data_IF_106532377442
#
_entry.id   IF_106532377442
#
_cell.length_a   1.000
_cell.length_b   1.000
_cell.length_c   1.000
_cell.angle_alpha   90.00
_cell.angle_beta   90.00
_cell.angle_gamma   90.00
#
_symmetry.space_group_name_H-M   'P 1'
#
loop_
_entity.id
_entity.type
_entity.pdbx_description
1 polymer ?
#
# COMPACT_ATOMS: atom_id res chain seq x y z
N UNK A 1 -35.93 18.85 15.07
CA UNK A 1 -34.90 18.29 14.10
C UNK A 1 -33.47 18.88 14.68
N UNK A 2 -32.44 18.49 14.41
CA UNK A 2 -31.29 19.03 15.33
C UNK A 2 -30.50 19.66 14.48
N UNK A 3 -30.56 21.18 14.99
CA UNK A 3 -30.03 22.03 13.93
C UNK A 3 -28.28 22.89 14.84
N UNK A 4 -27.66 23.31 13.79
CA UNK A 4 -26.70 24.10 14.43
C UNK A 4 -25.71 23.24 15.34
N UNK A 5 -24.44 23.93 16.11
CA UNK A 5 -23.70 23.05 16.45
C UNK A 5 -24.28 22.05 17.31
N UNK A 6 -25.34 21.78 17.58
CA UNK A 6 -25.63 20.31 18.16
C UNK A 6 -25.18 19.14 17.22
N UNK A 7 -25.80 19.75 15.35
CA UNK A 7 -25.89 18.79 15.02
C UNK A 7 -24.10 18.42 14.61
N UNK A 8 -23.24 19.51 14.27
CA UNK A 8 -21.64 19.68 14.58
C UNK A 8 -21.23 18.59 15.48
N UNK A 9 -22.04 18.37 16.63
CA UNK A 9 -21.58 17.48 17.70
C UNK A 9 -21.72 16.23 17.41
N UNK A 10 -23.25 15.98 17.35
CA UNK A 10 -23.81 14.74 16.93
C UNK A 10 -23.12 14.22 15.79
N UNK A 11 -22.61 14.63 14.79
CA UNK A 11 -21.78 13.76 13.45
C UNK A 11 -20.76 13.88 13.76
N UNK A 12 -19.49 14.37 14.65
CA UNK A 12 -18.52 14.37 15.52
C UNK A 12 -18.27 12.88 16.04
N UNK A 13 -19.37 12.81 16.67
CA UNK A 13 -19.86 11.44 17.68
C UNK A 13 -19.77 10.63 16.45
N UNK A 14 -20.80 10.30 15.13
CA UNK A 14 -21.02 9.30 14.42
C UNK A 14 -19.42 8.89 13.88
N UNK A 15 -18.39 9.24 13.92
CA UNK A 15 -17.43 9.02 13.30
C UNK A 15 -16.34 7.91 13.97
N UNK A 16 -16.79 7.85 14.94
CA UNK A 16 -16.01 6.24 15.79
C UNK A 16 -16.59 5.24 15.80
N UNK A 17 -17.73 4.49 15.28
CA UNK A 17 -17.68 3.26 14.60
C UNK A 17 -17.41 3.36 13.08
N UNK A 18 -15.68 3.05 13.38
CA UNK A 18 -15.71 2.29 11.86
C UNK A 18 -15.70 0.91 11.53
N UNK A 19 -16.49 0.74 9.92
CA UNK A 19 -17.17 -0.55 9.91
C UNK A 19 -15.52 -1.74 9.73
N UNK A 20 -14.76 -1.51 9.93
CA UNK A 20 -13.19 -2.00 9.89
C UNK A 20 -13.16 -2.40 11.07
N UNK A 21 -13.71 -2.30 12.79
CA UNK A 21 -13.12 -2.27 13.62
C UNK A 21 -13.20 -3.66 13.97
N UNK A 22 -13.93 -4.69 13.81
CA UNK A 22 -12.86 -5.79 14.02
C UNK A 22 -12.45 -6.74 13.18
N UNK A 23 -12.21 -6.21 12.16
CA UNK A 23 -11.09 -6.79 11.27
C UNK A 23 -9.84 -6.08 11.58
N UNK A 24 -9.51 -4.68 11.97
CA UNK A 24 -8.45 -3.87 12.78
C UNK A 24 -8.41 -5.03 13.47
N UNK A 25 -8.81 -5.10 15.15
CA UNK A 25 -8.58 -5.87 15.73
C UNK A 25 -8.24 -7.38 15.36
N UNK A 26 -8.62 -7.94 14.78
CA UNK A 26 -8.00 -9.20 14.25
C UNK A 26 -6.76 -9.15 13.85
N UNK A 27 -7.12 -8.44 12.52
CA UNK A 27 -5.47 -7.87 12.24
C UNK A 27 -4.43 -7.38 13.23
N UNK A 28 -4.83 -6.20 14.05
CA UNK A 28 -3.45 -6.10 15.25
C UNK A 28 -2.92 -7.26 15.95
N UNK A 29 -4.05 -8.43 16.47
CA UNK A 29 -3.62 -9.38 17.06
C UNK A 29 -3.02 -10.31 16.36
N UNK A 30 -3.18 -10.53 15.15
CA UNK A 30 -2.24 -11.02 14.02
C UNK A 30 -0.59 -10.71 13.53
N UNK A 31 -0.96 -9.00 13.75
CA UNK A 31 0.44 -8.63 13.63
C UNK A 31 1.46 -8.71 14.84
N UNK A 32 0.83 -8.23 16.02
CA UNK A 32 1.52 -9.11 16.91
C UNK A 32 1.92 -10.14 17.47
N UNK A 33 0.97 -10.84 17.28
CA UNK A 33 1.46 -12.90 16.87
C UNK A 33 2.60 -13.13 16.05
N UNK A 34 2.46 -12.04 14.92
CA UNK A 34 3.81 -12.59 13.72
C UNK A 34 5.23 -11.92 14.58
N UNK A 35 5.18 -11.05 15.15
CA UNK A 35 6.06 -10.12 15.42
C UNK A 35 6.83 -10.66 16.99
N UNK A 36 5.71 -11.24 17.61
CA UNK A 36 6.32 -12.49 18.75
C UNK A 36 6.94 -13.91 18.25
N UNK A 37 6.38 -14.41 16.93
CA UNK A 37 7.05 -15.52 16.47
C UNK A 37 8.39 -15.32 16.02
N UNK A 38 8.44 -14.26 15.21
CA UNK A 38 9.64 -13.95 14.38
C UNK A 38 10.73 -12.78 16.07
N UNK A 39 10.25 -12.79 16.85
CA UNK A 39 11.57 -12.14 17.95
C UNK A 39 12.02 -13.80 18.78
N UNK A 40 10.79 -14.25 18.96
CA UNK A 40 11.31 -15.82 19.52
C UNK A 40 12.18 -16.61 18.89
N UNK A 41 12.29 -16.59 17.39
CA UNK A 41 12.72 -17.65 16.54
C UNK A 41 14.56 -16.75 16.03
N UNK A 42 14.35 -15.01 16.68
CA UNK A 42 15.35 -14.86 16.11
C UNK A 42 16.01 -14.77 17.61
N UNK A 43 15.54 -14.43 18.85
CA UNK A 43 15.87 -14.66 20.19
C UNK A 43 17.01 -16.36 19.95
N UNK A 44 16.14 -17.14 20.23
CA UNK A 44 16.58 -18.76 20.02
C UNK A 44 17.72 -18.96 19.31
N UNK A 45 18.09 -18.12 17.96
CA UNK A 45 19.17 -18.05 16.79
C UNK A 45 20.48 -17.28 17.87
N UNK A 46 20.26 -16.30 18.24
CA UNK A 46 20.90 -15.12 19.07
C UNK A 46 21.73 -16.17 19.98
N UNK A 47 20.88 -16.84 21.12
CA UNK A 47 21.36 -17.54 22.28
C UNK A 47 22.15 -18.96 21.54
N UNK A 48 22.07 -19.44 20.47
CA UNK A 48 22.52 -20.38 19.61
C UNK A 48 23.81 -20.13 18.79
N UNK A 49 24.31 -18.71 18.30
CA UNK A 49 25.13 -18.07 17.68
C UNK A 49 24.93 -16.28 18.29
N UNK A 50 25.62 -15.83 19.28
CA UNK A 50 25.88 -14.83 19.61
C UNK A 50 26.89 -13.98 18.84
N UNK A 51 27.82 -14.55 18.24
CA UNK A 51 28.69 -13.80 17.17
C UNK A 51 27.64 -12.88 16.01
N UNK A 52 26.30 -13.60 15.42
CA UNK A 52 25.46 -12.99 14.66
C UNK A 52 24.90 -11.93 15.27
N UNK A 53 24.89 -11.01 16.35
CA UNK A 53 24.52 -9.94 16.50
C UNK A 53 24.89 -8.68 15.91
N UNK A 54 25.38 -8.54 15.43
CA UNK A 54 26.05 -7.10 14.94
C UNK A 54 25.46 -6.57 13.33
N UNK A 55 25.56 -8.01 12.77
CA UNK A 55 24.42 -7.88 11.19
C UNK A 55 23.12 -7.32 11.05
N UNK A 56 22.75 -7.17 12.79
CA UNK A 56 20.80 -7.02 12.76
C UNK A 56 20.60 -5.72 13.46
N UNK A 57 20.59 -4.48 12.97
CA UNK A 57 19.95 -3.46 13.25
C UNK A 57 18.55 -3.45 13.22
N UNK A 58 17.63 -4.19 12.33
CA UNK A 58 16.12 -3.69 11.93
C UNK A 58 14.92 -4.16 12.85
N UNK A 59 15.50 -4.86 14.06
CA UNK A 59 14.36 -5.44 15.22
C UNK A 59 12.99 -4.42 15.22
N UNK A 60 13.02 -2.95 15.04
CA UNK A 60 12.60 -2.19 15.35
C UNK A 60 11.08 -1.65 13.99
N UNK A 61 11.74 -1.88 13.27
CA UNK A 61 10.65 -1.34 12.61
C UNK A 61 9.62 -1.61 11.11
N UNK A 62 9.40 -2.94 11.46
CA UNK A 62 8.35 -4.08 11.00
C UNK A 62 7.32 -3.31 11.20
N UNK A 63 7.20 -3.82 12.82
CA UNK A 63 5.65 -3.21 13.40
C UNK A 63 5.03 -1.84 13.15
N UNK A 64 5.84 -1.05 13.20
CA UNK A 64 5.43 0.49 13.20
C UNK A 64 4.84 0.63 11.40
N UNK A 65 5.26 0.00 10.48
CA UNK A 65 4.70 -0.14 9.51
C UNK A 65 3.70 -0.35 9.03
N UNK A 66 3.44 -2.23 9.99
CA UNK A 66 2.28 -2.88 9.54
C UNK A 66 1.13 -2.21 10.41
N UNK A 67 1.21 -1.58 11.70
CA UNK A 67 0.63 -1.24 12.73
C UNK A 67 0.07 0.28 11.83
N UNK A 68 0.77 1.10 11.18
CA UNK A 68 0.08 2.06 10.26
C UNK A 68 -0.56 1.84 9.33
N UNK A 69 -0.20 0.84 8.08
CA UNK A 69 -1.11 0.03 7.48
C UNK A 69 -2.20 -0.52 7.68
N UNK A 70 -2.47 -1.26 8.74
CA UNK A 70 -3.26 -1.08 9.81
C UNK A 70 -4.42 -0.54 10.21
N UNK A 71 -3.91 0.68 10.85
CA UNK A 71 -4.42 1.92 11.02
C UNK A 71 -5.19 2.59 9.83
N UNK A 72 -4.18 2.75 8.84
CA UNK A 72 -5.05 3.75 7.27
C UNK A 72 -6.39 2.59 6.58
N UNK A 73 -6.17 1.31 6.94
CA UNK A 73 -7.27 0.55 6.82
C UNK A 73 -8.38 0.83 7.49
N UNK A 74 -8.07 1.02 8.56
CA UNK A 74 -9.16 1.05 9.90
C UNK A 74 -9.63 2.45 9.78
N UNK A 75 -9.02 3.63 9.11
CA UNK A 75 -9.74 4.70 9.41
C UNK A 75 -10.50 4.60 8.01
N UNK A 76 -9.98 3.80 6.33
CA UNK A 76 -10.70 3.96 5.49
C UNK A 76 -11.95 3.65 5.56
N UNK A 77 -12.62 2.82 6.46
CA UNK A 77 -14.00 2.34 7.04
C UNK A 77 -14.52 2.96 7.86
N UNK A 78 -13.90 4.73 8.28
CA UNK A 78 -14.72 5.42 9.26
C UNK A 78 -15.85 6.08 8.30
N UNK A 79 -16.42 6.41 9.04
CA UNK A 79 -17.96 7.28 8.11
C UNK A 79 -17.97 8.84 8.10
N UNK A 80 -16.94 9.08 7.76
CA UNK A 80 -16.53 10.63 7.73
C UNK A 80 -17.28 11.28 6.65
N UNK A 81 -17.55 10.69 5.48
CA UNK A 81 -18.43 11.24 4.09
C UNK A 81 -19.57 12.61 4.77
N UNK A 82 -20.53 12.55 5.34
CA UNK A 82 -21.42 13.27 5.93
C UNK A 82 -20.55 14.38 6.62
N UNK A 83 -19.91 14.12 7.36
CA UNK A 83 -19.22 15.54 7.88
C UNK A 83 -18.29 16.39 7.15
N UNK A 84 -17.07 15.42 6.46
CA UNK A 84 -16.84 16.38 5.45
C UNK A 84 -17.52 16.98 4.54
N UNK A 85 -18.59 16.40 4.19
CA UNK A 85 -19.53 17.30 3.18
C UNK A 85 -19.80 18.58 4.07
N UNK A 86 -20.65 18.47 5.56
CA UNK A 86 -20.69 19.45 5.93
C UNK A 86 -20.13 20.21 6.58
N UNK A 87 -18.63 20.19 6.74
CA UNK A 87 -17.59 20.97 7.28
C UNK A 87 -17.22 21.95 5.41
N UNK A 88 -17.08 20.88 4.67
CA UNK A 88 -16.75 21.96 3.09
C UNK A 88 -17.72 22.89 3.30
N UNK A 89 -19.25 22.87 3.12
CA UNK A 89 -20.61 23.43 3.20
C UNK A 89 -20.37 24.66 3.80
N UNK A 90 -20.22 24.52 5.40
CA UNK A 90 -20.26 25.75 6.39
C UNK A 90 -19.16 26.40 6.20
N UNK A 91 -17.67 25.42 5.83
CA UNK A 91 -17.03 26.89 5.53
C UNK A 91 -16.78 27.65 4.15
N UNK A 92 -17.57 27.22 2.96
CA UNK A 92 -17.23 27.42 1.88
C UNK A 92 -17.27 29.03 1.94
N UNK A 93 -17.76 30.15 2.61
CA UNK A 93 -17.57 31.26 2.63
C UNK A 93 -16.72 32.03 3.28
N UNK A 94 -15.59 31.39 4.51
CA UNK A 94 -14.60 31.55 4.97
C UNK A 94 -13.18 31.22 4.06
N UNK A 95 -12.28 32.33 4.00
CA UNK A 95 -10.98 32.62 3.80
C UNK A 95 -10.43 31.06 4.13
N UNK A 96 -10.20 30.39 2.79
CA UNK A 96 -9.18 28.86 3.12
C UNK A 96 -8.60 28.80 4.26
N UNK A 97 -8.07 29.81 4.44
CA UNK A 97 -6.53 29.58 5.74
C UNK A 97 -7.62 29.66 6.83
N UNK A 98 -8.64 30.26 7.08
CA UNK A 98 -9.03 30.29 8.05
C UNK A 98 -10.33 28.99 8.29
N UNK A 99 -10.62 28.08 7.52
CA UNK A 99 -11.38 27.39 7.15
C UNK A 99 -11.76 26.09 8.68
N UNK A 100 -9.99 25.98 8.87
CA UNK A 100 -9.73 24.62 9.41
C UNK A 100 -10.26 25.07 11.48
N UNK A 101 -9.29 26.59 11.13
CA UNK A 101 -9.81 27.14 12.75
C UNK A 101 -11.51 27.26 12.89
N UNK A 102 -11.67 27.58 12.10
CA UNK A 102 -13.52 27.62 11.89
C UNK A 102 -13.87 26.22 12.71
N UNK A 103 -13.78 25.19 11.74
CA UNK A 103 -13.94 24.05 11.72
C UNK A 103 -14.02 23.46 13.28
N UNK A 104 -12.87 23.90 13.58
CA UNK A 104 -12.33 23.43 15.04
C UNK A 104 -12.98 24.16 16.41
N UNK A 105 -13.80 24.98 15.94
CA UNK A 105 -14.21 26.33 16.84
C UNK A 105 -15.73 25.29 17.01
N UNK A 106 -16.25 24.39 16.07
CA UNK A 106 -17.73 24.11 15.76
C UNK A 106 -17.85 22.55 16.56
N UNK A 107 -16.46 21.65 16.47
CA UNK A 107 -16.14 20.57 16.88
C UNK A 107 -16.05 20.34 17.75
N UNK A 108 -16.39 19.12 19.16
CA UNK A 108 -16.00 19.16 20.03
C UNK A 108 -14.37 19.26 20.43
N UNK A 109 -13.65 19.23 21.84
CA UNK A 109 -12.80 19.16 22.50
C UNK A 109 -11.95 17.34 22.52
N UNK A 110 -11.25 17.45 22.44
CA UNK A 110 -10.49 16.03 22.58
C UNK A 110 -10.42 15.07 21.68
N UNK A 111 -10.33 13.75 21.90
CA UNK A 111 -10.18 12.67 20.80
C UNK A 111 -11.01 12.79 19.71
N UNK A 112 -12.22 12.63 19.84
CA UNK A 112 -13.20 12.54 19.08
C UNK A 112 -13.20 13.73 17.88
N UNK A 113 -13.09 14.99 18.22
CA UNK A 113 -12.74 15.59 17.54
C UNK A 113 -11.33 15.84 17.06
N UNK A 114 -10.54 15.76 17.48
CA UNK A 114 -8.94 15.72 17.09
C UNK A 114 -8.85 14.61 15.46
N UNK A 115 -9.34 13.80 16.09
CA UNK A 115 -9.75 12.62 14.85
C UNK A 115 -10.88 13.18 13.69
N UNK A 116 -11.40 13.82 13.84
CA UNK A 116 -12.67 14.51 13.13
C UNK A 116 -11.50 15.33 12.25
N UNK A 117 -10.91 16.16 12.32
CA UNK A 117 -10.37 16.97 12.09
C UNK A 117 -8.88 16.76 11.36
N UNK A 118 -8.13 15.34 11.77
CA UNK A 118 -7.43 14.94 11.28
C UNK A 118 -8.46 14.09 9.68
N UNK A 119 -9.19 13.75 9.74
CA UNK A 119 -10.06 13.61 8.37
C UNK A 119 -9.92 14.67 7.94
N UNK A 120 -10.29 15.61 8.12
CA UNK A 120 -10.84 17.02 6.89
C UNK A 120 -9.38 17.85 6.81
N UNK A 121 -7.82 17.45 8.05
CA UNK A 121 -7.08 18.47 7.59
C UNK A 121 -6.54 17.98 6.21
N UNK A 122 -6.34 17.03 5.15
CA UNK A 122 -6.25 16.09 4.69
C UNK A 122 -6.75 16.79 3.13
N UNK A 123 -8.04 17.11 3.40
CA UNK A 123 -8.61 17.62 2.34
C UNK A 123 -8.11 19.00 1.71
N UNK A 124 -8.23 19.24 0.63
CA UNK A 124 -7.46 20.14 -0.44
C UNK A 124 -8.61 21.25 -0.21
N UNK A 125 -9.66 21.62 0.42
CA UNK A 125 -10.64 22.35 0.56
C UNK A 125 -10.29 23.40 2.10
N UNK A 126 -9.00 22.32 2.39
CA UNK A 126 -8.78 23.02 4.25
C UNK A 126 -7.34 23.19 3.66
N UNK A 127 -6.39 22.55 3.30
CA UNK A 127 -5.31 23.00 2.60
C UNK A 127 -5.10 24.63 1.85
N UNK A 128 -3.73 25.04 2.52
CA UNK A 128 -3.29 26.45 1.71
C UNK A 128 -2.88 26.04 0.15
N UNK A 129 -2.82 26.62 -0.44
CA UNK A 129 -2.36 26.44 -1.83
C UNK A 129 -0.53 25.86 -1.49
N UNK A 130 0.00 26.57 -0.90
CA UNK A 130 1.22 25.87 -0.95
C UNK A 130 1.32 24.60 0.11
N UNK A 131 0.50 24.15 0.51
CA UNK A 131 0.56 23.11 1.34
C UNK A 131 0.03 21.95 0.06
N UNK A 132 -1.09 22.51 -0.35
CA UNK A 132 -1.52 21.79 -2.03
C UNK A 132 -0.11 21.30 -2.85
N UNK A 133 0.29 22.46 -3.21
CA UNK A 133 1.29 22.40 -3.78
C UNK A 133 2.59 21.28 -3.52
N UNK A 134 3.56 21.48 -2.01
CA UNK A 134 4.32 20.57 -1.81
C UNK A 134 3.75 19.63 -1.35
N UNK A 135 2.50 18.93 -1.29
CA UNK A 135 1.63 17.73 -1.39
C UNK A 135 1.85 17.16 -2.54
N UNK A 136 1.23 17.48 -4.06
CA UNK A 136 2.00 17.44 -5.15
C UNK A 136 3.00 17.03 -5.63
N UNK A 137 4.17 17.85 -5.12
CA UNK A 137 5.61 17.92 -5.50
C UNK A 137 6.33 16.77 -5.10
N UNK A 138 5.69 16.47 -3.43
CA UNK A 138 6.31 15.28 -2.78
C UNK A 138 5.30 13.84 -3.23
N UNK A 139 4.54 13.98 -3.85
CA UNK A 139 3.63 13.04 -4.84
C UNK A 139 4.29 12.55 -5.87
N UNK A 140 4.69 13.78 -6.73
CA UNK A 140 5.61 13.42 -8.45
C UNK A 140 6.78 12.68 -7.96
N UNK A 141 7.03 13.73 -6.48
CA UNK A 141 9.00 13.35 -6.32
C UNK A 141 8.69 11.54 -5.89
N UNK A 142 8.16 11.53 -5.13
CA UNK A 142 8.03 9.71 -4.54
C UNK A 142 7.18 8.90 -5.90
N UNK A 143 6.63 9.40 -6.83
CA UNK A 143 6.22 9.09 -8.01
C UNK A 143 7.40 8.57 -8.96
N UNK A 144 8.15 9.48 -9.21
CA UNK A 144 9.46 9.81 -9.74
C UNK A 144 10.35 8.90 -9.65
N UNK A 145 10.52 8.82 -8.15
CA UNK A 145 11.73 7.78 -7.28
C UNK A 145 11.11 6.63 -7.18
N UNK A 146 9.92 6.56 -7.10
CA UNK A 146 9.53 5.02 -7.38
C UNK A 146 9.10 4.24 -8.35
N UNK A 147 9.62 5.39 -9.67
CA UNK A 147 10.07 4.60 -10.67
C UNK A 147 10.64 4.87 -11.85
N UNK A 148 11.62 3.20 -11.69
CA UNK A 148 13.01 3.41 -12.82
C UNK A 148 12.28 3.54 -13.91
N UNK A 149 13.24 4.64 -15.01
CA UNK A 149 13.17 5.18 -15.89
C UNK A 149 12.80 3.96 -17.41
N UNK A 150 11.96 3.92 -18.22
CA UNK A 150 11.97 3.20 -18.71
C UNK A 150 12.75 2.46 -19.85
N UNK A 151 13.96 3.34 -20.13
CA UNK A 151 15.05 3.04 -20.60
C UNK A 151 15.84 1.99 -19.73
N UNK A 152 16.51 2.94 -18.12
CA UNK A 152 16.90 1.81 -17.11
C UNK A 152 15.99 0.73 -16.77
N UNK A 153 14.93 0.44 -16.96
CA UNK A 153 14.15 -0.89 -17.21
C UNK A 153 14.67 -1.95 -17.88
N UNK A 154 15.03 -0.85 -19.07
CA UNK A 154 15.47 -2.00 -20.05
C UNK A 154 16.68 -2.67 -20.02
N UNK A 155 17.39 -1.78 -19.79
CA UNK A 155 18.77 -2.07 -19.56
C UNK A 155 19.30 -3.52 -18.86
N UNK A 156 18.76 -2.59 -17.59
CA UNK A 156 18.46 -3.63 -16.10
C UNK A 156 17.60 -5.33 -16.59
N UNK A 157 16.83 -5.16 -17.79
CA UNK A 157 16.56 -6.35 -18.21
C UNK A 157 16.92 -7.10 -19.05
N UNK A 158 17.83 -6.73 -20.07
CA UNK A 158 18.71 -7.30 -21.15
C UNK A 158 19.92 -7.68 -20.15
N UNK A 159 20.37 -6.87 -18.90
CA UNK A 159 21.56 -7.10 -18.40
C UNK A 159 21.24 -8.67 -17.39
N UNK A 160 20.20 -8.69 -16.90
CA UNK A 160 19.24 -9.93 -16.37
C UNK A 160 18.95 -10.92 -17.28
N UNK A 161 18.41 -10.70 -18.80
CA UNK A 161 18.57 -12.21 -19.24
C UNK A 161 20.34 -12.08 -19.96
N UNK A 162 21.04 -12.24 -19.81
CA UNK A 162 22.45 -11.85 -19.91
C UNK A 162 23.06 -13.16 -18.37
N UNK A 163 22.53 -12.74 -17.62
CA UNK A 163 22.75 -13.35 -16.59
C UNK A 163 22.13 -14.30 -16.43
N UNK A 164 23.12 -15.96 -15.93
CA UNK A 164 22.84 -17.15 -15.69
C UNK A 164 21.55 -17.61 -14.62
N UNK A 165 20.90 -17.94 -15.37
CA UNK A 165 19.39 -18.09 -14.46
C UNK A 165 18.68 -17.09 -13.96
N UNK A 166 18.68 -15.83 -14.55
CA UNK A 166 17.94 -14.91 -14.10
C UNK A 166 17.02 -14.46 -15.47
N UNK A 167 16.23 -14.99 -16.22
CA UNK A 167 15.18 -15.34 -16.96
C UNK A 167 14.60 -15.88 -15.93
N UNK A 168 14.73 -17.17 -15.95
CA UNK A 168 14.11 -18.53 -14.98
C UNK A 168 13.31 -17.73 -13.72
N UNK A 169 14.43 -17.00 -12.63
CA UNK A 169 14.19 -16.94 -11.47
C UNK A 169 12.95 -15.26 -11.43
N UNK A 170 13.51 -14.05 -12.76
CA UNK A 170 12.60 -13.61 -12.65
C UNK A 170 11.13 -13.47 -13.20
N UNK A 171 10.85 -15.00 -14.18
CA UNK A 171 9.71 -15.27 -14.19
C UNK A 171 8.84 -16.12 -13.56
N UNK A 172 9.52 -16.80 -12.49
CA UNK A 172 9.18 -17.13 -11.40
C UNK A 172 8.76 -16.37 -10.18
N UNK A 173 9.19 -15.22 -9.65
CA UNK A 173 9.31 -14.08 -9.53
C UNK A 173 7.62 -13.81 -9.58
N UNK A 174 7.61 -13.61 -11.22
CA UNK A 174 5.98 -12.62 -11.29
C UNK A 174 5.41 -13.45 -11.55
N UNK A 175 5.59 -14.76 -11.45
CA UNK A 175 4.36 -16.17 -11.20
C UNK A 175 4.12 -16.42 -9.90
N UNK A 176 4.89 -16.39 -9.02
CA UNK A 176 4.66 -16.17 -7.64
C UNK A 176 3.79 -14.58 -7.02
N UNK A 177 4.48 -13.72 -7.63
CA UNK A 177 3.81 -12.51 -6.95
C UNK A 177 2.11 -12.21 -7.72
N UNK A 178 1.83 -12.90 -9.14
CA UNK A 178 0.45 -13.37 -9.09
C UNK A 178 0.01 -13.98 -9.05
N UNK A 179 0.64 -15.20 -8.25
CA UNK A 179 -0.30 -16.19 -7.59
C UNK A 179 -0.77 -15.73 -6.22
N UNK A 180 -0.21 -15.01 -5.40
CA UNK A 180 -0.19 -14.29 -4.22
C UNK A 180 -1.21 -12.96 -4.56
N UNK A 181 -1.68 -12.52 -5.25
CA UNK A 181 -2.19 -11.43 -5.95
C UNK A 181 -3.88 -12.09 -5.62
N UNK A 182 -3.47 -13.12 -6.67
CA UNK A 182 -5.15 -13.89 -7.03
C UNK A 182 -5.11 -14.57 -5.81
N UNK A 183 -4.54 -14.84 -5.09
CA UNK A 183 -5.19 -15.18 -3.41
C UNK A 183 -5.84 -14.24 -2.03
N UNK A 184 -5.38 -13.42 -2.53
CA UNK A 184 -5.45 -12.26 -1.58
C UNK A 184 -7.03 -11.25 -2.10
N UNK A 185 -6.72 -11.22 -3.50
CA UNK A 185 -8.76 -10.84 -3.76
C UNK A 185 -9.18 -11.79 -3.77
N UNK A 186 -9.12 -13.27 -3.72
CA UNK A 186 -10.03 -13.89 -2.95
C UNK A 186 -10.57 -13.71 -1.60
N UNK A 187 -9.56 -13.46 -0.96
CA UNK A 187 -9.53 -13.60 0.71
C UNK A 187 -10.01 -11.77 1.13
N UNK A 188 -9.76 -10.96 0.36
CA UNK A 188 -10.22 -9.63 0.45
C UNK A 188 -11.64 -10.07 0.33
N UNK A 189 -12.19 -10.52 -0.29
CA UNK A 189 -13.62 -10.54 -0.77
C UNK A 189 -14.73 -11.34 0.32
N UNK A 190 -14.25 -12.05 1.46
CA UNK A 190 -14.89 -12.52 2.10
C UNK A 190 -15.34 -11.20 3.62
N UNK A 191 -16.30 -10.60 3.20
CA UNK A 191 -17.25 -9.80 4.10
C UNK A 191 -17.71 -10.94 5.42
N UNK A 192 -17.21 -10.83 6.20
CA UNK A 192 -17.49 -11.57 6.88
C UNK A 192 -18.97 -11.02 7.68
N UNK A 193 -19.65 -10.47 7.37
CA UNK A 193 -20.94 -9.80 7.68
C UNK A 193 -22.07 -10.42 6.32
N UNK A 194 -22.76 -11.43 6.94
CA UNK A 194 -24.00 -12.33 7.10
C UNK A 194 -23.32 -13.65 5.42
N UNK A 195 -23.95 -14.62 6.24
CA UNK A 195 -24.12 -15.68 5.14
C UNK A 195 -24.41 -15.69 3.88
N UNK A 196 -24.74 -14.59 3.46
CA UNK A 196 -26.04 -14.48 2.42
C UNK A 196 -25.64 -13.30 1.42
N UNK A 197 -24.40 -12.97 1.72
CA UNK A 197 -24.25 -11.70 0.35
C UNK A 197 -23.60 -13.25 -0.63
N UNK A 198 -24.82 -13.28 -2.01
CA UNK A 198 -24.27 -13.37 -2.98
C UNK A 198 -23.47 -12.28 -3.50
N UNK A 199 -22.24 -13.09 -3.52
CA UNK A 199 -20.82 -12.19 -4.50
C UNK A 199 -21.73 -12.50 -5.90
N UNK A 200 -21.85 -11.03 -6.51
CA UNK A 200 -22.02 -11.49 -8.16
C UNK A 200 -21.44 -11.83 -8.96
N UNK A 201 -22.06 -12.82 -9.10
CA UNK A 201 -21.28 -13.61 -10.65
C UNK A 201 -20.47 -13.06 -11.60
N UNK A 202 -20.26 -12.52 -11.61
CA UNK A 202 -19.52 -11.14 -12.46
C UNK A 202 -17.82 -11.24 -12.26
N UNK A 203 -17.37 -11.92 -11.76
CA UNK A 203 -16.11 -11.98 -10.97
C UNK A 203 -15.42 -13.17 -11.75
N UNK A 204 -15.94 -14.25 -12.58
CA UNK A 204 -15.34 -15.03 -13.73
C UNK A 204 -14.90 -14.87 -14.43
N UNK A 205 -14.78 -13.32 -14.95
CA UNK A 205 -13.61 -13.12 -15.43
C UNK A 205 -12.14 -12.93 -14.93
N UNK A 206 -11.52 -14.45 -15.32
CA UNK A 206 -10.24 -15.09 -14.55
C UNK A 206 -9.56 -13.67 -15.02
N UNK A 207 -8.60 -13.64 -14.13
CA UNK A 207 -7.63 -12.55 -13.96
C UNK A 207 -6.56 -12.69 -15.29
N UNK A 208 -6.13 -11.87 -15.53
CA UNK A 208 -5.71 -11.91 -17.11
C UNK A 208 -4.36 -12.56 -16.54
N UNK A 209 -3.76 -13.60 -17.59
CA UNK A 209 -3.03 -14.46 -16.98
C UNK A 209 -1.24 -13.88 -16.76
N UNK A 210 -0.02 -13.77 -15.87
CA UNK A 210 0.69 -13.15 -15.65
C UNK A 210 1.38 -13.10 -16.95
N UNK A 211 1.74 -11.78 -17.32
CA UNK A 211 2.18 -11.34 -18.88
C UNK A 211 3.92 -12.10 -18.13
N UNK A 212 4.90 -12.84 -18.91
CA UNK A 212 5.81 -13.17 -18.52
C UNK A 212 6.75 -12.72 -19.57
N UNK A 213 8.35 -12.73 -19.12
CA UNK A 213 8.76 -12.33 -20.07
C UNK A 213 9.58 -13.37 -20.73
N UNK A 214 9.58 -13.08 -22.46
CA UNK A 214 9.73 -14.30 -23.31
C UNK A 214 11.38 -14.01 -23.71
N UNK A 215 12.18 -13.55 -24.05
CA UNK A 215 13.54 -13.24 -23.87
C UNK A 215 13.44 -11.71 -24.16
N UNK A 216 14.88 -11.62 -25.15
CA UNK A 216 15.43 -10.51 -25.06
C UNK A 216 14.84 -9.45 -26.13
N UNK A 217 14.54 -9.69 -27.33
CA UNK A 217 13.30 -9.23 -28.10
C UNK A 217 12.03 -8.81 -27.20
N UNK A 218 11.76 -9.36 -26.60
CA UNK A 218 10.51 -8.93 -25.77
C UNK A 218 10.71 -8.08 -24.65
N UNK A 219 11.52 -7.76 -24.60
CA UNK A 219 11.87 -7.04 -23.18
C UNK A 219 11.31 -5.51 -23.66
N UNK A 220 11.13 -4.60 -25.08
CA UNK A 220 10.26 -3.50 -24.68
C UNK A 220 8.76 -3.56 -25.14
N UNK A 221 8.27 -4.77 -25.72
CA UNK A 221 6.82 -4.85 -25.70
C UNK A 221 6.44 -5.73 -24.17
N UNK A 222 7.04 -6.34 -23.53
CA UNK A 222 6.98 -6.57 -22.14
C UNK A 222 6.71 -5.68 -21.42
N UNK A 223 7.87 -3.88 -21.45
CA UNK A 223 7.48 -3.00 -20.96
C UNK A 223 6.32 -2.27 -21.65
N UNK A 224 5.81 -2.23 -22.56
CA UNK A 224 4.69 -1.63 -23.00
C UNK A 224 3.38 -2.49 -22.71
N UNK A 225 3.08 -3.67 -22.49
CA UNK A 225 1.99 -4.75 -22.05
C UNK A 225 2.21 -4.16 -20.73
N UNK A 226 2.84 -4.39 -19.28
CA UNK A 226 2.69 -4.19 -18.21
C UNK A 226 2.34 -2.41 -17.53
N UNK A 227 3.20 -1.29 -18.47
CA UNK A 227 2.49 0.00 -18.31
C UNK A 227 1.15 0.55 -19.12
N UNK A 228 0.42 -0.39 -19.61
CA UNK A 228 -0.40 -0.10 -20.28
C UNK A 228 -0.27 0.88 -21.21
N UNK A 229 -1.22 1.80 -22.17
CA UNK A 229 -1.58 3.01 -22.94
C UNK A 229 -1.68 4.00 -21.87
N UNK A 230 -0.54 4.30 -22.31
CA UNK A 230 -0.38 5.69 -21.25
C UNK A 230 -1.64 6.92 -21.42
N UNK A 231 -2.64 6.27 -20.20
CA UNK A 231 -3.93 6.97 -19.85
C UNK A 231 -4.73 6.32 -18.95
N UNK A 232 -4.85 4.82 -19.07
CA UNK A 232 -5.81 3.95 -18.55
C UNK A 232 -6.15 3.81 -17.22
N UNK A 233 -4.58 3.56 -16.41
CA UNK A 233 -4.16 3.00 -15.20
C UNK A 233 -4.60 3.90 -14.04
N UNK A 234 -5.76 5.15 -14.00
CA UNK A 234 -5.66 6.01 -12.79
C UNK A 234 -7.23 5.24 -12.34
N UNK A 235 -8.67 4.56 -13.22
CA UNK A 235 -9.69 4.31 -12.91
C UNK A 235 -9.29 2.93 -11.65
N UNK A 236 -8.50 1.95 -11.82
CA UNK A 236 -8.30 1.08 -10.82
C UNK A 236 -7.77 0.73 -10.02
N UNK A 237 -8.79 1.16 -8.49
CA UNK A 237 -8.42 1.15 -7.02
C UNK A 237 -7.51 -0.57 -7.11
N UNK A 238 -6.29 -0.79 -7.90
CA UNK A 238 -5.14 -1.48 -6.86
C UNK A 238 -4.32 -0.64 -6.05
N UNK A 239 -4.06 -0.94 -4.90
CA UNK A 239 -3.22 -0.59 -3.46
C UNK A 239 -1.86 -0.37 -4.93
N UNK A 240 -0.89 1.05 -4.47
CA UNK A 240 0.19 1.12 -5.17
C UNK A 240 1.25 0.02 -5.43
N UNK A 241 1.06 -0.77 -4.39
CA UNK A 241 2.18 -1.98 -3.69
C UNK A 241 2.16 -3.42 -5.28
N UNK A 242 0.66 -3.44 -5.82
CA UNK A 242 0.28 -4.31 -6.42
C UNK A 242 -0.14 -4.71 -7.80
N UNK A 243 0.98 -3.82 -8.22
CA UNK A 243 0.48 -3.39 -9.42
C UNK A 243 1.31 -4.38 -10.38
N UNK A 244 1.91 -4.61 -11.47
CA UNK A 244 2.78 -5.54 -12.48
C UNK A 244 3.73 -5.00 -12.61
N UNK A 245 3.44 -3.78 -12.63
CA UNK A 245 4.94 -2.11 -12.88
C UNK A 245 5.49 -2.17 -11.62
N UNK A 246 5.00 -2.11 -9.90
CA UNK A 246 5.53 -2.33 -9.03
C UNK A 246 5.82 -4.12 -8.73
N UNK A 247 5.40 -4.67 -8.99
CA UNK A 247 6.26 -6.01 -8.94
C UNK A 247 7.72 -6.45 -10.07
N UNK A 248 7.53 -6.05 -10.98
CA UNK A 248 9.39 -5.88 -12.01
C UNK A 248 9.75 -4.66 -11.26
N UNK A 249 9.20 -3.42 -10.81
CA UNK A 249 9.89 -2.45 -10.38
C UNK A 249 11.21 -2.95 -8.82
N UNK A 250 10.52 -3.62 -8.21
CA UNK A 250 10.79 -4.20 -6.84
C UNK A 250 11.87 -5.16 -7.12
N UNK A 251 11.56 -6.60 -8.33
CA UNK A 251 12.69 -7.23 -8.61
C UNK A 251 14.28 -6.58 -9.07
N UNK A 252 13.64 -5.25 -10.31
CA UNK A 252 14.95 -4.80 -10.94
C UNK A 252 15.94 -3.87 -10.09
N UNK A 253 14.97 -3.16 -8.92
CA UNK A 253 15.88 -2.58 -7.84
C UNK A 253 16.70 -3.28 -6.60
N UNK A 254 16.51 -4.51 -6.84
CA UNK A 254 16.55 -5.60 -5.79
C UNK A 254 18.02 -6.01 -6.74
N UNK A 255 17.60 -6.56 -7.56
CA UNK A 255 19.01 -6.55 -8.62
C UNK A 255 20.36 -6.08 -9.16
N UNK A 256 19.20 -4.23 -8.87
CA UNK A 256 20.04 -3.39 -9.24
C UNK A 256 21.56 -3.35 -8.03
N UNK A 257 20.07 -3.20 -7.20
CA UNK A 257 21.34 -3.19 -5.24
C UNK A 257 22.26 -4.35 -5.30
N UNK A 258 21.93 -5.08 -5.87
CA UNK A 258 22.58 -6.91 -5.38
C UNK A 258 23.40 -6.83 -7.14
N UNK A 259 24.03 -5.80 -7.74
CA UNK A 259 24.90 -5.47 -8.73
C UNK A 259 25.04 -6.38 -9.88
N UNK A 260 23.46 -6.96 -10.24
CA UNK A 260 23.75 -7.66 -11.30
C UNK A 260 23.26 -9.05 -10.64
N UNK A 261 23.78 -10.00 -9.49
CA UNK A 261 24.06 -10.90 -9.11
C UNK A 261 22.20 -11.91 -8.96
N UNK A 262 21.83 -12.50 -9.60
CA UNK A 262 20.20 -13.21 -9.97
C UNK A 262 20.32 -13.83 -8.06
N UNK A 263 21.46 -14.47 -7.93
CA UNK A 263 21.13 -15.22 -6.82
C UNK A 263 21.15 -14.94 -5.11
N UNK A 264 21.67 -13.51 -5.32
CA UNK A 264 21.84 -12.42 -4.17
C UNK A 264 20.02 -11.88 -4.33
N UNK A 265 19.85 -11.35 -5.16
CA UNK A 265 18.67 -10.70 -5.52
C UNK A 265 17.25 -11.41 -5.11
N UNK A 266 17.56 -13.16 -5.57
CA UNK A 266 16.33 -14.34 -4.90
C UNK A 266 16.57 -14.21 -3.54
N UNK A 267 17.53 -14.22 -2.89
CA UNK A 267 17.49 -14.24 -1.49
C UNK A 267 17.15 -12.81 -0.94
N UNK A 268 17.54 -12.39 -1.40
CA UNK A 268 17.01 -10.46 -0.94
C UNK A 268 15.51 -10.75 -0.94
N UNK A 269 14.49 -11.46 -1.59
CA UNK A 269 13.61 -11.03 -2.31
C UNK A 269 12.64 -12.43 -1.94
N UNK A 270 13.18 -13.11 -0.99
CA UNK A 270 12.82 -14.56 -0.45
C UNK A 270 12.60 -15.67 -1.57
N UNK A 271 12.83 -15.73 -2.29
CA UNK A 271 12.88 -16.18 -3.83
C UNK A 271 13.19 -17.82 -3.22
N UNK A 272 13.20 -18.80 -2.99
CA UNK A 272 13.41 -19.99 -3.27
C UNK A 272 15.21 -19.96 -4.59
N UNK A 273 16.11 -20.64 -4.01
CA UNK A 273 17.46 -20.76 -5.00
C UNK A 273 16.62 -21.75 -5.89
N UNK A 274 17.02 -21.03 -7.06
CA UNK A 274 16.86 -21.87 -8.51
C UNK A 274 17.61 -23.00 -8.84
N UNK A 275 17.07 -24.51 -8.60
CA UNK A 275 17.42 -25.67 -8.97
C UNK A 275 18.56 -25.41 -9.80
N UNK A 276 20.01 -26.12 -9.44
CA UNK A 276 21.06 -26.45 -10.64
C UNK A 276 20.02 -27.13 -11.79
N UNK A 277 20.50 -26.56 -12.57
CA UNK A 277 20.55 -27.16 -14.26
C UNK A 277 20.52 -28.40 -14.29
#
# INVERSE_FOLDING_TARGET
MVHGEEKAREMARSLLPSVNREAARAGRVAIHRAHRRQFRVEMNRLVRDPESFDERAGFDAQPVVDIRQLMGHRRSGDKVAPFIRWATARARSIPRESRLSHIRALVPRGLIGDHALAHIREREEFQSPEEVERRRARRSSHQRSFLLDRGEQATLLHALLHAPGGHRVFNQWLKARHLLHSRQELKGWHCTCVPRCRIPSRLDAALPPARLLLGAHDVLPFLAAIWGPEGESRKRRRTPLDSPRSTVNTFLRAFKQCRGDVLATARVLGLAPPLPD
#
